data_IF_271487519988
#
_entry.id   IF_271487519988
#
_cell.length_a   1.000
_cell.length_b   1.000
_cell.length_c   1.000
_cell.angle_alpha   90.00
_cell.angle_beta   90.00
_cell.angle_gamma   90.00
#
_symmetry.space_group_name_H-M   'P 1'
#
loop_
_entity.id
_entity.type
_entity.pdbx_description
1 polymer ?
#
# COMPACT_ATOMS: atom_id res chain seq x y z
N UNK A 1 -28.93 29.14 -1.47
CA UNK A 1 -27.80 29.54 -2.16
C UNK A 1 -26.87 28.37 -1.53
N UNK A 2 -26.48 27.42 -2.50
CA UNK A 2 -25.63 26.53 -1.57
C UNK A 2 -24.69 26.74 -2.22
N UNK A 3 -23.37 26.65 -1.10
CA UNK A 3 -21.98 26.52 -1.88
C UNK A 3 -21.67 25.33 -1.09
N UNK A 4 -21.14 24.73 -2.95
CA UNK A 4 -20.63 23.49 -2.62
C UNK A 4 -18.79 23.93 -2.72
N UNK A 5 -18.20 23.34 -1.33
CA UNK A 5 -17.06 23.29 -1.24
C UNK A 5 -16.21 22.12 -1.78
N UNK A 6 -14.75 22.51 -2.83
CA UNK A 6 -14.54 21.05 -3.66
C UNK A 6 -13.14 20.82 -2.93
N UNK A 7 -13.01 19.56 -2.47
CA UNK A 7 -12.07 18.92 -2.04
C UNK A 7 -10.63 19.26 -3.27
N UNK A 8 -9.95 20.32 -3.09
CA UNK A 8 -8.81 19.91 -4.20
C UNK A 8 -8.24 18.59 -3.86
N UNK A 9 -7.89 17.37 -4.28
CA UNK A 9 -7.57 16.62 -4.13
C UNK A 9 -5.83 16.32 -4.26
N UNK A 10 -4.82 16.66 -3.12
CA UNK A 10 -3.72 17.06 -3.42
C UNK A 10 -2.69 15.80 -3.69
N UNK A 11 -2.99 15.48 -5.09
CA UNK A 11 -1.88 14.86 -6.19
C UNK A 11 -0.89 15.56 -6.52
N UNK A 12 -0.92 16.22 -6.37
CA UNK A 12 0.09 18.01 -6.96
C UNK A 12 1.51 18.01 -5.85
N UNK A 13 1.63 17.34 -4.64
CA UNK A 13 2.57 17.71 -3.33
C UNK A 13 3.02 15.97 -4.02
N UNK A 14 2.51 15.07 -4.02
CA UNK A 14 2.94 13.68 -3.83
C UNK A 14 4.31 14.07 -5.14
N UNK A 15 4.04 14.21 -6.22
CA UNK A 15 4.76 14.29 -7.56
C UNK A 15 6.37 15.47 -7.57
N UNK A 16 5.98 16.35 -6.70
CA UNK A 16 7.20 17.05 -6.21
C UNK A 16 8.09 16.52 -5.47
N UNK A 17 7.92 15.19 -4.54
CA UNK A 17 8.75 14.67 -4.01
C UNK A 17 9.49 13.49 -4.67
N UNK A 18 8.99 13.13 -5.65
CA UNK A 18 9.73 12.44 -6.12
C UNK A 18 11.15 12.60 -7.14
N UNK A 19 10.95 13.93 -7.59
CA UNK A 19 12.31 14.24 -8.58
C UNK A 19 13.34 14.21 -7.16
N UNK A 20 13.66 13.96 -6.14
CA UNK A 20 14.51 14.54 -5.00
C UNK A 20 14.97 13.48 -4.52
N UNK A 21 14.71 12.02 -4.85
CA UNK A 21 15.33 10.95 -4.26
C UNK A 21 16.07 9.97 -4.97
N UNK A 22 17.14 10.51 -5.55
CA UNK A 22 18.63 9.82 -5.61
C UNK A 22 19.17 9.68 -4.25
N UNK A 23 18.16 8.74 -3.76
CA UNK A 23 18.65 7.99 -2.23
C UNK A 23 18.02 6.66 -2.54
N UNK A 24 18.72 5.44 -1.60
CA UNK A 24 18.82 4.42 -1.61
C UNK A 24 17.29 3.84 -0.74
N UNK A 25 16.40 3.09 -1.66
CA UNK A 25 15.26 3.05 -0.39
C UNK A 25 15.15 2.55 0.92
N UNK A 26 14.14 3.22 1.46
CA UNK A 26 13.98 3.15 3.29
C UNK A 26 12.68 2.52 3.83
N UNK A 27 13.16 1.84 4.43
CA UNK A 27 11.82 0.88 5.29
C UNK A 27 10.38 1.24 5.00
N UNK A 28 10.50 2.95 5.11
CA UNK A 28 9.32 3.91 4.64
C UNK A 28 8.47 3.79 3.19
N UNK A 29 9.67 3.40 2.17
CA UNK A 29 9.18 3.01 0.54
C UNK A 29 8.67 1.73 0.51
N UNK A 30 9.33 0.78 1.39
CA UNK A 30 8.84 -1.09 1.39
C UNK A 30 6.98 -0.24 2.05
N UNK A 31 7.15 0.11 3.30
CA UNK A 31 5.93 0.60 3.85
C UNK A 31 4.83 1.27 3.21
N UNK A 32 4.92 2.09 2.08
CA UNK A 32 4.38 2.54 1.30
C UNK A 32 4.07 1.75 0.31
N UNK A 33 4.89 1.05 -0.31
CA UNK A 33 4.67 -0.68 -1.67
C UNK A 33 3.79 -1.43 -1.02
N UNK A 34 4.11 -1.71 0.08
CA UNK A 34 3.05 -2.87 0.88
C UNK A 34 1.61 -2.22 1.04
N UNK A 35 1.02 -1.11 1.06
CA UNK A 35 0.16 -0.45 1.55
C UNK A 35 -0.52 -0.34 0.11
N UNK A 36 0.26 0.28 -1.13
CA UNK A 36 -0.35 0.29 -2.46
C UNK A 36 -0.94 -0.89 -2.85
N UNK A 37 0.60 -2.47 -2.73
CA UNK A 37 -0.39 -3.65 -2.53
C UNK A 37 -1.81 -4.07 -1.79
N UNK A 38 -1.84 -3.70 -0.71
CA UNK A 38 -3.08 -4.06 -0.07
C UNK A 38 -4.12 -3.17 -0.66
N UNK A 39 -4.24 -1.80 -1.02
CA UNK A 39 -5.11 -1.37 -1.69
C UNK A 39 -5.39 -1.96 -3.13
N UNK A 40 -4.42 -2.49 -3.71
CA UNK A 40 -4.98 -3.23 -5.09
C UNK A 40 -5.49 -4.29 -5.09
N UNK A 41 -5.47 -5.03 -4.38
CA UNK A 41 -6.21 -6.07 -3.63
C UNK A 41 -7.38 -5.85 -3.67
N UNK A 42 -7.84 -4.81 -3.64
CA UNK A 42 -9.34 -4.67 -2.96
C UNK A 42 -9.60 -5.07 -1.84
N UNK A 43 -8.42 -5.05 -0.60
CA UNK A 43 -9.05 -5.38 0.94
C UNK A 43 -9.79 -4.15 1.16
N UNK A 44 -9.72 -3.18 1.13
CA UNK A 44 -10.13 -2.19 1.70
C UNK A 44 -11.84 -2.48 1.27
N UNK A 45 -12.16 -2.76 -0.03
CA UNK A 45 -13.72 -3.12 -0.41
C UNK A 45 -14.41 -3.98 0.17
N UNK A 46 -13.53 -5.23 0.69
CA UNK A 46 -13.70 -6.42 0.95
C UNK A 46 -13.93 -5.90 2.47
N UNK A 47 -13.44 -5.13 3.53
CA UNK A 47 -13.32 -4.70 4.73
C UNK A 47 -15.09 -3.92 4.85
N UNK A 48 -15.02 -3.12 4.19
CA UNK A 48 -16.30 -2.04 4.35
C UNK A 48 -17.57 -3.06 3.57
N UNK A 49 -17.48 -4.14 2.93
CA UNK A 49 -19.00 -4.89 2.51
C UNK A 49 -18.59 -5.65 3.81
N UNK A 50 -17.96 -5.93 4.54
CA UNK A 50 -17.80 -6.93 5.68
C UNK A 50 -18.75 -6.45 7.10
N UNK A 51 -18.06 -5.33 7.14
CA UNK A 51 -18.55 -3.77 7.82
C UNK A 51 -19.81 -3.75 8.15
N UNK A 52 -20.53 -3.67 6.76
CA UNK A 52 -22.06 -2.99 6.36
C UNK A 52 -22.77 -4.33 6.25
N UNK A 53 -22.70 -5.46 5.60
CA UNK A 53 -23.10 -6.33 5.67
C UNK A 53 -23.18 -7.76 6.67
N UNK A 54 -22.24 -7.69 7.40
CA UNK A 54 -21.96 -8.56 8.08
C UNK A 54 -21.46 -10.50 8.18
N UNK A 55 -21.25 -9.80 5.87
CA UNK A 55 -20.99 -11.16 5.40
C UNK A 55 -19.35 -11.23 5.35
N UNK A 56 -18.80 -12.55 5.86
CA UNK A 56 -17.25 -12.60 6.09
C UNK A 56 -16.35 -12.06 4.38
N UNK A 57 -15.49 -11.26 4.99
CA UNK A 57 -14.30 -10.98 3.69
C UNK A 57 -14.20 -13.08 2.95
N UNK A 58 -14.22 -12.74 2.06
CA UNK A 58 -13.17 -14.07 1.47
C UNK A 58 -11.53 -14.04 1.94
N UNK A 59 -11.09 -15.12 2.59
CA UNK A 59 -9.90 -15.43 3.61
C UNK A 59 -8.82 -15.22 2.89
N UNK A 60 -8.87 -15.97 1.34
CA UNK A 60 -7.52 -15.79 0.89
C UNK A 60 -7.33 -13.80 0.99
N UNK A 61 -8.38 -13.16 0.50
CA UNK A 61 -7.91 -11.67 0.87
C UNK A 61 -7.28 -11.19 2.22
N UNK A 62 -7.48 -11.80 3.19
CA UNK A 62 -7.08 -11.46 4.65
C UNK A 62 -5.75 -12.53 4.69
N UNK A 63 -5.76 -13.56 4.02
CA UNK A 63 -4.40 -14.14 3.87
C UNK A 63 -3.09 -13.29 3.20
N UNK A 64 -3.74 -12.84 1.85
CA UNK A 64 -3.49 -12.09 1.23
C UNK A 64 -2.51 -10.87 2.11
N UNK A 65 -3.53 -10.16 2.64
CA UNK A 65 -2.79 -8.96 3.30
C UNK A 65 -1.70 -9.29 4.55
N UNK A 66 -1.56 -10.22 5.01
CA UNK A 66 -1.04 -10.85 6.20
C UNK A 66 0.23 -11.18 5.73
N UNK A 67 0.26 -11.60 4.30
CA UNK A 67 1.72 -11.83 3.43
C UNK A 67 2.05 -10.83 3.39
N UNK A 68 1.61 -9.90 2.52
CA UNK A 68 2.23 -8.71 1.86
C UNK A 68 2.82 -7.90 3.33
N UNK A 69 1.93 -7.77 4.37
CA UNK A 69 2.31 -7.13 5.73
C UNK A 69 3.66 -8.00 6.27
N UNK A 70 3.70 -9.40 5.84
CA UNK A 70 4.96 -9.85 6.42
C UNK A 70 6.27 -9.47 5.83
N UNK A 71 6.00 -9.77 4.32
CA UNK A 71 7.02 -9.37 3.64
C UNK A 71 7.84 -8.27 3.32
N UNK A 72 7.10 -6.83 4.21
CA UNK A 72 7.00 -5.66 3.97
C UNK A 72 8.29 -5.62 5.15
N UNK A 73 7.85 -6.45 6.44
CA UNK A 73 8.45 -6.39 7.51
C UNK A 73 9.89 -7.27 7.31
N UNK A 74 10.17 -7.97 6.51
CA UNK A 74 10.69 -9.35 6.06
C UNK A 74 11.86 -8.04 5.08
N UNK A 75 11.89 -7.64 4.14
CA UNK A 75 12.54 -6.69 3.37
C UNK A 75 13.17 -5.39 4.34
N UNK A 76 12.20 -4.67 4.85
CA UNK A 76 12.28 -3.69 6.08
C UNK A 76 13.63 -3.88 6.56
N UNK A 77 13.82 -5.34 7.25
CA UNK A 77 14.99 -5.92 7.66
C UNK A 77 16.56 -5.67 7.38
N UNK A 78 16.23 -5.68 5.61
CA UNK A 78 17.41 -5.81 5.02
C UNK A 78 18.64 -4.56 5.80
N UNK A 79 19.39 -5.31 5.71
CA UNK A 79 21.24 -3.91 6.06
C UNK A 79 20.72 -3.14 4.73
N UNK A 80 20.95 -3.27 3.51
CA UNK A 80 20.52 -2.52 2.25
C UNK A 80 19.07 -2.98 1.50
N UNK A 81 18.11 -2.33 1.69
CA UNK A 81 17.02 -2.24 1.03
C UNK A 81 17.36 -2.69 -0.99
N UNK A 82 16.66 -3.80 -1.72
CA UNK A 82 17.41 -3.19 -2.86
C UNK A 82 16.70 -2.66 -3.57
N UNK A 83 17.52 -2.02 -4.77
CA UNK A 83 16.80 -0.72 -5.53
C UNK A 83 15.42 -1.26 -6.06
N UNK A 84 15.18 -2.78 -6.76
CA UNK A 84 14.09 -3.31 -6.91
C UNK A 84 13.35 -4.07 -5.89
N UNK A 85 13.36 -3.49 -4.77
CA UNK A 85 12.33 -3.65 -3.83
C UNK A 85 10.46 -4.06 -3.90
N UNK A 86 10.43 -3.03 -5.33
CA UNK A 86 8.82 -3.62 -5.76
C UNK A 86 8.96 -4.72 -6.29
N UNK A 87 9.78 -5.15 -7.01
CA UNK A 87 9.63 -6.63 -7.53
C UNK A 87 9.04 -7.51 -7.23
N UNK A 88 7.76 -7.83 -8.03
CA UNK A 88 6.91 -9.23 -7.58
C UNK A 88 7.86 -10.25 -7.30
N UNK A 89 8.80 -10.52 -7.14
CA UNK A 89 10.10 -11.64 -6.56
C UNK A 89 9.97 -11.62 -5.62
N UNK A 90 9.79 -10.16 -4.21
CA UNK A 90 9.61 -10.11 -3.11
C UNK A 90 8.51 -10.20 -2.61
N UNK A 91 7.26 -10.41 -3.07
CA UNK A 91 5.89 -9.80 -2.53
C UNK A 91 5.31 -11.90 -2.81
N UNK A 92 3.95 -11.69 -2.08
CA UNK A 92 3.08 -12.83 -2.66
C UNK A 92 2.57 -12.45 -3.66
N UNK A 93 2.47 -13.23 -5.21
CA UNK A 93 1.02 -13.55 -6.00
C UNK A 93 -0.08 -13.64 -5.50
#
# INVERSE_FOLDING_TARGET
>A
MVKFMVIEGGKGRFAANEAGRAGRPTSEDVRKEAERRIHASGYDDWRVRELATGTPMPIEIRYLRMQIEYAAQAIARFVKIPADFASDNYWPA
#
